data_IF_218653153312
#
_entry.id   IF_218653153312
#
_cell.length_a   1.000
_cell.length_b   1.000
_cell.length_c   1.000
_cell.angle_alpha   90.00
_cell.angle_beta   90.00
_cell.angle_gamma   90.00
#
_symmetry.space_group_name_H-M   'P 1'
#
loop_
_entity.id
_entity.type
_entity.pdbx_description
1 polymer ?
#
# COMPACT_ATOMS: atom_id res chain seq x y z
N UNK A 1 -27.89 11.70 12.84
CA UNK A 1 -27.13 10.98 12.02
C UNK A 1 -27.44 10.17 10.95
N UNK A 2 -27.59 10.58 9.27
CA UNK A 2 -28.51 10.23 8.41
C UNK A 2 -27.20 9.19 8.08
N UNK A 3 -27.49 7.75 7.77
CA UNK A 3 -26.66 7.23 7.17
C UNK A 3 -26.29 7.12 5.74
N UNK A 4 -25.11 7.73 5.57
CA UNK A 4 -24.68 7.88 3.99
C UNK A 4 -25.21 6.29 3.06
N UNK A 5 -26.12 6.97 2.20
CA UNK A 5 -26.70 6.40 1.54
C UNK A 5 -25.42 5.88 0.70
N UNK A 6 -25.00 4.17 0.79
CA UNK A 6 -23.67 3.73 -0.28
C UNK A 6 -24.03 2.82 -0.71
N UNK A 7 -24.69 2.91 -2.08
CA UNK A 7 -24.66 1.83 -2.83
C UNK A 7 -23.11 0.88 -3.13
N UNK A 8 -23.32 -0.01 -2.34
CA UNK A 8 -22.06 -0.44 -2.28
C UNK A 8 -21.92 -1.13 -3.62
N UNK A 9 -20.66 -1.45 -4.31
CA UNK A 9 -19.94 -1.38 -5.25
C UNK A 9 -19.98 -2.89 -5.68
N UNK A 10 -20.33 -3.47 -6.92
CA UNK A 10 -20.65 -4.83 -7.45
C UNK A 10 -19.32 -5.97 -6.54
N UNK A 11 -19.81 -6.65 -5.60
CA UNK A 11 -18.17 -7.47 -4.79
C UNK A 11 -17.31 -7.61 -5.68
N UNK A 12 -17.90 -8.32 -6.88
CA UNK A 12 -16.99 -8.77 -7.87
C UNK A 12 -15.91 -7.84 -8.29
N UNK A 13 -15.84 -6.62 -8.50
CA UNK A 13 -15.43 -5.42 -8.32
C UNK A 13 -14.04 -4.68 -7.68
N UNK A 14 -14.78 -5.11 -6.19
CA UNK A 14 -13.86 -5.42 -4.84
C UNK A 14 -12.85 -6.59 -4.96
N UNK A 15 -13.35 -7.73 -5.34
CA UNK A 15 -12.68 -8.90 -5.47
C UNK A 15 -11.45 -8.16 -6.64
N UNK A 16 -11.94 -8.32 -7.66
CA UNK A 16 -11.00 -7.91 -8.46
C UNK A 16 -9.40 -6.55 -8.20
N UNK A 17 -10.12 -5.66 -7.84
CA UNK A 17 -9.45 -4.65 -6.70
C UNK A 17 -8.65 -5.23 -5.39
N UNK A 18 -8.63 -6.09 -5.53
CA UNK A 18 -7.41 -7.19 -4.12
C UNK A 18 -6.75 -7.71 -5.05
N UNK A 19 -7.11 -8.35 -6.26
CA UNK A 19 -6.43 -9.21 -7.23
C UNK A 19 -5.70 -8.16 -7.88
N UNK A 20 -6.00 -7.49 -8.66
CA UNK A 20 -5.05 -6.76 -9.82
C UNK A 20 -4.21 -5.75 -8.89
N UNK A 21 -4.77 -4.73 -7.87
CA UNK A 21 -4.08 -3.96 -7.10
C UNK A 21 -2.63 -4.48 -6.31
N UNK A 22 -2.57 -5.37 -5.55
CA UNK A 22 -1.13 -5.90 -4.98
C UNK A 22 -0.24 -6.00 -6.02
N UNK A 23 -0.79 -7.26 -7.70
CA UNK A 23 -0.31 -7.20 -8.69
C UNK A 23 0.68 -5.89 -9.39
N UNK A 24 -0.07 -4.67 -9.75
CA UNK A 24 0.35 -3.70 -10.49
C UNK A 24 1.55 -3.13 -9.84
N UNK A 25 1.46 -2.81 -7.86
CA UNK A 25 2.16 -2.24 -7.06
C UNK A 25 3.10 -2.97 -7.03
N UNK A 26 3.11 -4.48 -7.13
CA UNK A 26 4.36 -5.10 -7.15
C UNK A 26 5.18 -4.98 -8.46
N UNK A 27 4.41 -4.94 -9.34
CA UNK A 27 5.13 -4.79 -11.08
C UNK A 27 6.04 -3.38 -10.89
N UNK A 28 5.35 -2.15 -10.70
CA UNK A 28 5.59 -0.91 -10.36
C UNK A 28 7.23 -0.98 -9.46
N UNK A 29 7.09 -1.43 -8.43
CA UNK A 29 8.44 -1.33 -7.53
C UNK A 29 9.60 -2.32 -8.24
N UNK A 30 8.71 -3.59 -8.72
CA UNK A 30 10.09 -3.97 -9.78
C UNK A 30 10.45 -3.64 -10.89
N UNK A 31 10.05 -2.21 -11.36
CA UNK A 31 10.10 -1.66 -12.26
C UNK A 31 11.66 -0.46 -11.80
N UNK A 32 11.37 -0.08 -10.27
CA UNK A 32 12.05 1.22 -9.61
C UNK A 32 13.43 0.15 -9.22
N UNK A 33 13.41 -1.13 -8.74
CA UNK A 33 14.04 -1.58 -7.67
C UNK A 33 13.55 -3.45 -8.38
N UNK A 34 14.57 -3.44 -9.13
CA UNK A 34 14.45 -5.13 -9.87
C UNK A 34 15.63 -5.84 -9.16
N UNK A 35 15.11 -6.54 -8.16
CA UNK A 35 16.25 -7.71 -7.67
C UNK A 35 16.94 -8.35 -8.79
N UNK A 36 17.93 -9.26 -8.22
CA UNK A 36 18.67 -10.45 -9.29
C UNK A 36 19.88 -9.17 -10.28
N UNK A 37 20.50 -8.38 -9.42
CA UNK A 37 21.64 -7.48 -10.13
C UNK A 37 22.45 -8.36 -11.01
N UNK A 38 22.98 -9.52 -11.06
CA UNK A 38 23.42 -10.35 -11.38
C UNK A 38 23.00 -11.26 -12.71
N UNK A 39 21.64 -10.94 -13.35
CA UNK A 39 21.13 -11.39 -14.81
C UNK A 39 21.07 -10.45 -15.85
N UNK A 40 21.80 -10.82 -16.68
CA UNK A 40 21.78 -10.01 -18.14
C UNK A 40 20.41 -9.31 -18.63
N UNK A 41 19.23 -9.64 -18.77
CA UNK A 41 17.89 -8.83 -19.36
C UNK A 41 17.44 -8.54 -17.81
N UNK A 42 16.73 -7.22 -18.34
CA UNK A 42 16.04 -6.72 -17.97
C UNK A 42 14.76 -7.11 -17.57
N UNK A 43 14.15 -6.99 -18.50
CA UNK A 43 12.70 -7.77 -18.63
C UNK A 43 12.49 -9.03 -17.32
N UNK A 44 13.39 -10.05 -17.50
CA UNK A 44 13.53 -10.93 -16.77
C UNK A 44 14.08 -11.05 -15.27
N UNK A 45 14.50 -9.61 -14.96
CA UNK A 45 15.04 -8.85 -13.73
C UNK A 45 13.33 -8.92 -13.34
N UNK A 46 12.90 -7.49 -14.01
CA UNK A 46 11.78 -6.96 -13.23
C UNK A 46 10.49 -8.23 -13.65
N UNK A 47 10.35 -9.21 -14.17
CA UNK A 47 9.18 -10.48 -13.80
C UNK A 47 9.74 -11.36 -12.65
N UNK A 48 11.26 -11.45 -12.53
CA UNK A 48 11.10 -12.08 -11.12
C UNK A 48 10.43 -11.28 -10.18
N UNK A 49 11.57 -9.89 -9.94
CA UNK A 49 11.09 -9.26 -8.91
C UNK A 49 9.44 -9.30 -8.78
N UNK A 50 9.00 -8.83 -9.66
CA UNK A 50 7.32 -8.34 -9.24
C UNK A 50 6.96 -9.46 -8.91
N UNK A 51 7.06 -10.99 -9.28
CA UNK A 51 6.86 -12.06 -8.77
C UNK A 51 7.18 -12.54 -6.98
N UNK A 52 8.48 -11.87 -6.94
CA UNK A 52 8.77 -12.35 -5.53
C UNK A 52 8.19 -10.60 -4.77
N UNK A 53 7.70 -10.02 -4.97
CA UNK A 53 7.12 -8.74 -4.67
C UNK A 53 5.88 -9.11 -4.43
N UNK A 54 5.29 -9.69 -5.16
CA UNK A 54 3.58 -9.79 -5.24
C UNK A 54 3.68 -10.78 -4.15
N UNK A 55 4.27 -12.13 -4.33
CA UNK A 55 4.00 -13.35 -3.15
C UNK A 55 4.59 -13.06 -1.90
N UNK A 56 5.84 -12.22 -1.50
CA UNK A 56 6.08 -11.97 -0.18
C UNK A 56 5.83 -10.24 0.11
N UNK A 57 5.64 -9.59 -0.42
CA UNK A 57 5.39 -8.36 -0.22
C UNK A 57 3.54 -7.32 -0.31
N UNK A 58 3.32 -7.70 -1.58
CA UNK A 58 1.98 -6.78 -1.93
C UNK A 58 0.87 -7.80 -1.23
N UNK A 59 0.89 -9.10 -1.93
CA UNK A 59 -0.08 -10.07 -1.37
C UNK A 59 -0.85 -10.26 0.20
N UNK A 60 0.60 -10.65 0.67
CA UNK A 60 0.21 -10.78 2.31
C UNK A 60 -0.12 -9.48 3.12
N UNK A 61 0.45 -8.24 2.66
CA UNK A 61 0.65 -6.58 3.26
C UNK A 61 -1.26 -6.54 3.03
N UNK A 62 -2.00 -7.19 1.67
CA UNK A 62 -2.68 -6.94 1.31
C UNK A 62 -3.65 -7.63 2.41
N UNK A 63 -3.86 -8.45 2.67
CA UNK A 63 -4.45 -10.07 3.00
C UNK A 63 -4.53 -9.70 4.47
N UNK A 64 -3.62 -9.32 5.02
CA UNK A 64 -3.41 -9.00 6.57
C UNK A 64 -3.82 -7.05 6.84
N UNK A 65 -3.80 -6.36 6.12
CA UNK A 65 -3.85 -5.05 6.16
C UNK A 65 -5.03 -4.31 5.59
N UNK A 66 -4.97 -4.76 4.46
CA UNK A 66 -5.86 -4.16 3.30
C UNK A 66 -7.22 -4.66 3.14
N UNK A 67 -7.55 -5.90 3.31
CA UNK A 67 -8.77 -6.22 3.67
C UNK A 67 -9.50 -5.78 4.74
N UNK A 68 -9.56 -6.18 6.16
CA UNK A 68 -9.67 -5.89 7.31
C UNK A 68 -9.88 -3.94 7.47
N UNK A 69 -8.94 -3.23 6.82
CA UNK A 69 -8.68 -2.08 6.69
C UNK A 69 -10.20 -1.52 5.47
N UNK A 70 -10.48 -2.14 4.50
CA UNK A 70 -12.10 -1.90 4.03
C UNK A 70 -12.85 -2.69 4.48
N UNK A 71 -13.18 -3.46 5.57
CA UNK A 71 -14.37 -4.28 5.80
C UNK A 71 -14.45 -3.02 7.25
N UNK A 72 -13.64 -2.59 8.00
CA UNK A 72 -13.82 -1.59 8.72
C UNK A 72 -13.91 -0.06 8.47
N UNK A 73 -13.90 0.49 7.15
CA UNK A 73 -13.96 1.45 6.50
C UNK A 73 -15.13 1.59 6.01
N UNK A 74 -15.15 0.68 5.25
CA UNK A 74 -16.78 0.30 4.00
C UNK A 74 -18.18 1.10 4.86
N UNK A 75 -18.00 1.10 6.40
CA UNK A 75 -19.08 1.17 6.89
C UNK A 75 -19.21 2.86 7.15
N UNK A 76 -17.86 3.70 7.80
CA UNK A 76 -17.64 4.54 8.52
C UNK A 76 -17.31 5.88 7.80
N UNK A 77 -16.85 5.81 6.53
CA UNK A 77 -16.36 6.77 5.26
C UNK A 77 -16.53 6.82 4.30
N UNK A 78 -17.40 7.20 3.69
CA UNK A 78 -17.39 7.60 2.33
C UNK A 78 -16.22 7.55 0.78
N UNK A 79 -16.27 6.44 0.20
CA UNK A 79 -15.57 5.33 -0.69
C UNK A 79 -15.21 6.65 -1.85
N UNK A 80 -14.67 7.82 -1.80
CA UNK A 80 -14.51 9.04 -2.70
C UNK A 80 -12.61 8.26 -3.25
N UNK A 81 -12.41 8.74 -4.43
CA UNK A 81 -10.79 8.86 -4.82
C UNK A 81 -9.78 8.85 -3.23
N UNK A 82 -9.82 10.32 -2.83
CA UNK A 82 -9.17 10.65 -1.60
C UNK A 82 -9.25 9.97 -0.53
N UNK A 83 -10.35 9.59 0.04
CA UNK A 83 -10.46 9.16 0.81
C UNK A 83 -9.91 7.26 1.06
N UNK A 84 -9.80 6.81 -0.25
CA UNK A 84 -9.11 5.70 -0.82
C UNK A 84 -7.77 5.31 -0.47
N UNK A 85 -7.34 7.10 -1.34
CA UNK A 85 -5.77 7.29 -1.68
C UNK A 85 -5.28 7.20 0.05
N UNK A 86 -5.59 8.36 1.04
CA UNK A 86 -5.59 8.72 2.26
C UNK A 86 -5.45 6.82 3.12
N UNK A 87 -6.44 6.37 2.60
CA UNK A 87 -6.12 5.41 3.48
C UNK A 87 -5.19 4.29 2.88
N UNK A 88 -4.84 4.44 1.98
CA UNK A 88 -3.53 3.20 1.45
C UNK A 88 -2.56 3.91 1.63
N UNK A 89 -2.33 5.51 1.68
CA UNK A 89 -0.94 6.13 2.28
C UNK A 89 -0.79 5.80 3.51
N UNK A 90 -1.67 5.57 4.42
CA UNK A 90 -1.95 5.22 5.96
C UNK A 90 -1.87 3.88 6.31
N UNK A 91 -2.03 3.21 5.65
CA UNK A 91 -2.34 1.44 5.49
C UNK A 91 -1.15 0.71 5.18
N UNK A 92 -0.03 1.09 4.06
CA UNK A 92 0.72 0.48 3.49
C UNK A 92 2.14 0.94 4.27
N UNK A 93 2.40 2.26 4.64
CA UNK A 93 3.42 2.17 5.56
C UNK A 93 3.31 1.84 7.09
N UNK A 94 2.17 1.30 7.06
CA UNK A 94 1.70 1.16 8.59
C UNK A 94 2.52 0.47 9.46
N UNK A 95 2.68 -1.36 8.65
CA UNK A 95 3.51 -2.66 9.62
C UNK A 95 5.07 -1.58 9.17
N UNK A 96 5.60 -0.95 8.39
CA UNK A 96 6.76 -0.66 8.20
C UNK A 96 7.48 0.61 9.62
N UNK A 97 6.36 1.73 9.33
CA UNK A 97 6.60 2.42 10.35
C UNK A 97 6.25 1.78 12.16
N UNK A 98 5.99 1.29 12.35
CA UNK A 98 5.40 0.59 13.64
C UNK A 98 7.37 -0.35 13.52
N UNK A 99 7.34 -1.13 12.67
CA UNK A 99 8.63 -1.82 12.56
C UNK A 99 9.97 -0.86 13.21
N UNK A 100 10.32 -0.05 12.56
CA UNK A 100 11.12 1.03 12.55
C UNK A 100 10.88 1.76 13.77
N UNK A 101 9.94 2.18 14.42
CA UNK A 101 9.53 3.14 15.78
C UNK A 101 10.04 2.06 16.76
N UNK A 102 9.60 0.47 16.84
CA UNK A 102 9.95 -0.72 18.21
C UNK A 102 11.75 -0.89 17.73
N UNK A 103 12.14 -1.28 16.45
CA UNK A 103 13.15 -1.30 16.36
C UNK A 103 14.42 -1.10 16.82
N UNK A 104 15.14 -1.28 17.96
CA UNK A 104 15.90 -0.50 18.35
C UNK A 104 17.80 -1.50 18.24
N UNK A 105 18.22 -1.46 16.97
CA UNK A 105 19.40 -2.73 17.11
C UNK A 105 20.55 -1.47 17.75
N UNK A 106 21.36 -2.07 18.17
CA UNK A 106 22.70 -2.02 18.86
C UNK A 106 23.40 -0.69 18.12
N UNK A 107 23.40 -1.66 16.63
CA UNK A 107 24.41 -0.40 15.28
C UNK A 107 23.50 -1.13 14.53
N UNK A 108 23.37 -0.08 13.83
CA UNK A 108 22.87 0.31 12.56
C UNK A 108 23.13 1.19 11.27
N UNK A 109 23.40 1.13 10.42
CA UNK A 109 23.70 1.63 9.27
C UNK A 109 23.33 1.29 7.51
N UNK A 110 23.34 2.51 7.03
CA UNK A 110 22.60 2.90 5.89
C UNK A 110 22.81 4.15 5.35
N UNK A 111 23.26 4.13 3.79
CA UNK A 111 23.74 5.30 3.01
C UNK A 111 24.87 5.96 3.38
N UNK A 112 25.59 5.38 3.84
CA UNK A 112 26.91 6.05 4.52
C UNK A 112 26.80 6.99 5.51
N UNK A 113 25.97 6.59 6.42
CA UNK A 113 25.24 7.38 7.45
C UNK A 113 25.29 5.96 8.80
N UNK A 114 25.37 6.13 9.99
CA UNK A 114 24.77 5.54 11.23
C UNK A 114 23.31 5.81 11.42
N UNK A 115 22.54 4.81 11.60
CA UNK A 115 21.17 5.10 11.35
C UNK A 115 20.73 4.58 13.22
N UNK A 116 21.81 4.53 13.59
CA UNK A 116 21.45 3.71 15.50
C UNK A 116 22.78 3.59 15.51
N UNK A 117 22.74 4.06 16.92
CA UNK A 117 24.73 3.90 18.09
C UNK A 117 23.68 3.72 18.95
N UNK A 118 24.24 2.66 19.74
CA UNK A 118 24.12 2.13 21.26
C UNK A 118 22.56 2.26 21.55
N UNK A 119 21.59 1.62 20.69
CA UNK A 119 19.99 1.54 20.37
C UNK A 119 19.43 2.30 20.32
N UNK A 120 20.01 3.68 20.03
CA UNK A 120 19.23 5.18 19.82
C UNK A 120 19.27 5.23 18.34
N UNK A 121 18.33 5.61 18.03
CA UNK A 121 18.01 6.12 16.77
C UNK A 121 18.67 7.71 16.47
N UNK A 122 19.99 8.00 15.77
CA UNK A 122 20.16 8.87 15.31
C UNK A 122 19.22 9.68 14.41
N UNK A 123 19.58 10.99 14.32
CA UNK A 123 19.15 11.77 13.53
C UNK A 123 18.81 11.39 12.14
N UNK A 124 19.88 11.05 11.45
CA UNK A 124 20.07 10.46 9.93
C UNK A 124 19.10 9.20 10.64
N UNK A 125 19.04 8.15 11.06
CA UNK A 125 18.01 7.23 11.07
C UNK A 125 16.29 7.80 11.59
N UNK A 126 15.98 8.99 12.04
CA UNK A 126 14.52 9.30 11.93
C UNK A 126 14.52 9.86 10.23
N UNK A 127 15.69 10.34 9.26
CA UNK A 127 15.24 10.96 8.33
C UNK A 127 15.13 9.46 7.64
N UNK A 128 15.90 8.59 7.45
CA UNK A 128 16.08 7.28 6.84
C UNK A 128 14.71 6.56 6.94
N UNK A 129 14.04 6.44 7.83
CA UNK A 129 12.92 5.75 8.24
C UNK A 129 11.79 6.45 7.84
N UNK A 130 11.90 8.32 7.89
CA UNK A 130 10.48 8.61 7.25
C UNK A 130 10.47 8.98 5.79
N UNK A 131 11.83 9.21 5.17
CA UNK A 131 11.60 8.56 3.70
C UNK A 131 11.40 7.09 3.52
N UNK A 132 11.47 6.22 4.16
CA UNK A 132 10.96 4.81 3.37
C UNK A 132 9.45 4.72 3.78
N UNK A 133 8.75 5.33 5.02
CA UNK A 133 7.47 5.67 5.38
C UNK A 133 6.75 6.50 4.29
N UNK A 134 7.59 7.26 4.00
CA UNK A 134 7.15 8.64 2.73
C UNK A 134 6.76 7.88 1.12
N UNK A 135 8.10 6.93 1.33
CA UNK A 135 7.71 6.16 -0.35
C UNK A 135 7.09 5.09 0.13
N UNK A 136 6.80 4.19 0.99
CA UNK A 136 5.64 3.33 0.94
C UNK A 136 4.14 4.47 0.96
N UNK A 137 3.97 5.21 2.14
CA UNK A 137 3.18 6.33 1.67
C UNK A 137 2.48 6.57 0.33
N UNK A 138 3.48 7.00 -0.40
CA UNK A 138 3.27 7.18 -1.77
C UNK A 138 2.51 6.08 -2.87
N UNK A 139 3.49 5.32 -2.81
CA UNK A 139 2.75 3.83 -3.48
C UNK A 139 1.49 3.24 -2.82
N UNK A 140 1.11 3.36 -1.64
CA UNK A 140 -0.03 3.26 -1.03
C UNK A 140 -1.32 4.32 -1.38
N UNK A 141 -0.66 5.42 -1.90
CA UNK A 141 -1.78 6.70 -1.96
C UNK A 141 -2.24 5.96 -3.29
N UNK A 142 -1.17 5.52 -4.36
CA UNK A 142 -1.59 5.27 -5.96
C UNK A 142 -2.47 3.98 -5.55
N UNK A 143 -1.74 2.80 -4.74
CA UNK A 143 -2.52 1.61 -4.62
C UNK A 143 -4.56 1.82 -4.39
N UNK A 144 -4.52 2.96 -3.61
CA UNK A 144 -5.92 3.23 -3.02
C UNK A 144 -6.64 4.27 -4.23
N UNK A 145 -6.23 4.78 -5.14
CA UNK A 145 -6.83 5.68 -6.03
C UNK A 145 -6.92 4.36 -7.18
N UNK A 146 -6.28 3.60 -7.36
CA UNK A 146 -6.65 2.12 -8.51
C UNK A 146 -7.67 1.89 -8.22
N UNK A 147 -7.70 1.15 -6.89
CA UNK A 147 -8.93 0.57 -5.87
C UNK A 147 -9.72 0.84 -6.45
N UNK A 148 -9.91 2.77 -6.29
CA UNK A 148 -11.15 3.17 -6.43
C UNK A 148 -11.47 3.28 -7.27
N UNK A 149 -10.49 3.58 -8.79
CA UNK A 149 -11.13 3.50 -10.37
C UNK A 149 -11.91 1.73 -10.61
N UNK A 150 -11.36 0.54 -9.71
CA UNK A 150 -11.56 -0.81 -10.16
C UNK A 150 -12.84 -0.65 -9.04
N UNK A 151 -12.72 -0.69 -8.09
CA UNK A 151 -14.34 -0.92 -7.31
C UNK A 151 -15.02 0.45 -7.22
N UNK A 152 -14.93 1.25 -7.43
CA UNK A 152 -16.31 2.70 -7.01
C UNK A 152 -16.22 3.39 -8.41
N UNK A 153 -15.65 3.82 -9.00
CA UNK A 153 -15.63 4.49 -10.28
C UNK A 153 -16.62 4.16 -11.24
N UNK A 154 -17.70 5.08 -11.57
CA UNK A 154 -18.39 5.01 -12.39
C UNK A 154 -19.60 4.65 -11.36
N UNK A 155 -20.25 3.83 -10.45
CA UNK A 155 -21.15 3.70 -9.31
C UNK A 155 -22.04 4.87 -9.09
N UNK A 156 -22.93 4.72 -10.46
CA UNK A 156 -23.75 5.90 -10.32
C UNK A 156 -24.40 6.17 -8.50
N UNK A 157 -25.04 7.14 -8.05
CA UNK A 157 -26.03 7.49 -6.81
C UNK A 157 -27.01 7.98 -7.74
N UNK A 158 -27.49 7.43 -7.49
CA UNK A 158 -28.96 7.39 -8.30
C UNK A 158 -30.18 5.89 -8.69
N UNK A 159 -31.59 5.73 -8.24
CA UNK A 159 -32.38 6.69 -8.07
C UNK A 159 -33.34 5.97 -7.13
N UNK A 160 -33.75 6.94 -6.03
CA UNK A 160 -34.98 6.27 -5.65
C UNK A 160 -36.41 6.41 -6.96
N UNK A 161 -36.81 5.38 -7.76
CA UNK A 161 -37.70 5.18 -8.43
C UNK A 161 -38.29 3.90 -8.65
N UNK A 162 -39.61 4.00 -7.73
CA UNK A 162 -40.43 2.66 -7.91
C UNK A 162 -39.55 1.20 -7.72
N UNK A 163 -40.24 1.04 -6.98
CA UNK A 163 -41.08 -0.63 -6.74
C UNK A 163 -41.55 -0.68 -5.19
#
# INVERSE_FOLDING_TARGET
MSKPDTHLPPWWRVVAAFVLVPLLVALVLACFQPLYAGLPNLAERIRRTAIFYAFFGSYPATILFGVPAYFFLKSRVRATALNCAATGAVVAPFPWLLLGLFSNPDYAYSDGHVTHHNGMKTLWGWVDLLTGVGEFAALGAFAGLVFWCIAMAGVKVGDRTAA
#
